data_IF_379582923188
#
_entry.id   IF_379582923188
#
_cell.length_a   1.000
_cell.length_b   1.000
_cell.length_c   1.000
_cell.angle_alpha   90.00
_cell.angle_beta   90.00
_cell.angle_gamma   90.00
#
_symmetry.space_group_name_H-M   'P 1'
#
loop_
_entity.id
_entity.type
_entity.pdbx_description
1 polymer ?
#
# COMPACT_ATOMS: atom_id res chain seq x y z
N UNK A 1 -15.17 -30.12 -14.54
CA UNK A 1 -14.04 -28.86 -13.93
C UNK A 1 -14.09 -28.23 -15.51
N UNK A 2 -14.72 -26.83 -15.43
CA UNK A 2 -14.43 -25.69 -16.68
C UNK A 2 -12.84 -26.15 -17.58
N UNK A 3 -13.27 -25.41 -19.09
CA UNK A 3 -12.30 -25.32 -19.73
C UNK A 3 -11.24 -24.39 -19.10
N UNK A 4 -11.52 -23.34 -18.88
CA UNK A 4 -11.24 -22.23 -18.17
C UNK A 4 -11.30 -22.08 -16.81
N UNK A 5 -10.28 -21.00 -16.08
CA UNK A 5 -9.65 -21.01 -15.03
C UNK A 5 -9.93 -19.23 -14.89
N UNK A 6 -10.03 -18.63 -14.14
CA UNK A 6 -9.95 -17.05 -13.50
C UNK A 6 -9.43 -17.05 -12.28
N UNK A 7 -8.64 -15.68 -12.23
CA UNK A 7 -8.59 -14.62 -11.33
C UNK A 7 -9.01 -13.51 -11.20
N UNK A 8 -9.00 -12.77 -9.67
CA UNK A 8 -9.76 -11.71 -9.16
C UNK A 8 -8.35 -10.82 -9.04
N UNK A 9 -8.49 -9.55 -9.51
CA UNK A 9 -7.27 -8.78 -9.10
C UNK A 9 -8.19 -7.27 -9.02
N UNK A 10 -7.69 -6.85 -7.15
CA UNK A 10 -8.35 -5.75 -6.92
C UNK A 10 -7.44 -4.50 -6.11
N UNK A 11 -7.46 -3.59 -7.56
CA UNK A 11 -6.46 -2.79 -7.43
C UNK A 11 -7.35 -1.47 -6.55
N UNK A 12 -6.56 -1.40 -5.39
CA UNK A 12 -6.54 0.19 -4.53
C UNK A 12 -5.79 0.88 -4.63
N UNK A 13 -6.73 1.64 -5.27
CA UNK A 13 -6.27 2.97 -6.22
C UNK A 13 -6.29 4.22 -4.58
N UNK A 14 -5.89 5.56 -5.31
CA UNK A 14 -6.27 6.89 -4.18
C UNK A 14 -7.42 7.30 -4.00
N UNK A 15 -8.53 7.14 -5.34
CA UNK A 15 -9.68 7.67 -5.14
C UNK A 15 -10.40 6.30 -5.19
N UNK A 16 -10.29 5.40 -5.44
CA UNK A 16 -11.61 3.94 -5.78
C UNK A 16 -11.01 3.09 -5.91
N UNK A 17 -10.97 1.94 -5.82
CA UNK A 17 -10.90 0.46 -6.07
C UNK A 17 -11.29 0.18 -7.12
N UNK A 18 -10.74 -1.09 -7.41
CA UNK A 18 -10.58 -1.86 -9.17
C UNK A 18 -11.09 -3.39 -9.07
N UNK A 19 -11.77 -4.24 -9.55
CA UNK A 19 -11.77 -5.31 -9.78
C UNK A 19 -11.80 -5.60 -11.35
N UNK A 20 -11.05 -6.21 -11.63
CA UNK A 20 -10.71 -6.96 -12.47
C UNK A 20 -10.94 -8.78 -12.65
N UNK A 21 -11.90 -8.96 -13.70
CA UNK A 21 -11.49 -10.67 -13.81
C UNK A 21 -10.95 -11.10 -15.17
N UNK A 22 -9.74 -11.96 -14.74
CA UNK A 22 -8.74 -12.00 -15.69
C UNK A 22 -8.27 -13.82 -16.10
N UNK A 23 -8.76 -14.43 -17.25
CA UNK A 23 -8.40 -15.30 -17.83
C UNK A 23 -7.16 -15.77 -17.47
N UNK A 24 -6.72 -16.92 -16.50
CA UNK A 24 -5.30 -17.41 -16.33
C UNK A 24 -4.45 -17.99 -17.26
N UNK A 25 -5.19 -18.40 -18.24
CA UNK A 25 -4.59 -19.19 -19.45
C UNK A 25 -3.82 -18.27 -20.37
N UNK A 26 -4.44 -16.93 -20.70
CA UNK A 26 -4.13 -16.13 -21.47
C UNK A 26 -3.42 -14.50 -21.16
N UNK A 27 -4.08 -13.97 -19.61
CA UNK A 27 -4.51 -12.84 -19.16
C UNK A 27 -5.07 -12.53 -19.38
N UNK A 28 -5.80 -12.20 -20.10
CA UNK A 28 -7.02 -11.46 -21.10
C UNK A 28 -7.98 -11.09 -19.39
N UNK A 29 -8.55 -9.76 -19.73
CA UNK A 29 -9.52 -9.12 -18.66
C UNK A 29 -10.96 -9.00 -19.54
N UNK A 30 -11.50 -10.09 -18.38
CA UNK A 30 -12.80 -10.36 -18.86
C UNK A 30 -13.92 -9.29 -18.80
N UNK A 31 -13.67 -8.72 -17.50
CA UNK A 31 -14.76 -7.76 -16.77
C UNK A 31 -13.85 -6.96 -15.76
N UNK A 32 -14.47 -6.12 -15.86
CA UNK A 32 -13.99 -5.10 -14.91
C UNK A 32 -15.35 -4.42 -13.92
N UNK A 33 -14.85 -3.70 -12.96
CA UNK A 33 -16.07 -2.74 -12.21
C UNK A 33 -14.99 -1.69 -10.95
N UNK A 34 -15.39 -0.80 -11.01
CA UNK A 34 -15.07 0.13 -10.25
C UNK A 34 -15.35 0.66 -9.44
N UNK A 35 -15.43 0.85 -7.90
CA UNK A 35 -16.13 1.79 -6.93
C UNK A 35 -15.21 2.81 -6.13
N UNK A 36 -15.94 3.88 -6.13
CA UNK A 36 -15.30 5.08 -5.85
C UNK A 36 -15.09 5.03 -4.35
N UNK A 37 -14.31 5.62 -4.03
CA UNK A 37 -14.46 5.84 -2.15
C UNK A 37 -15.68 6.55 -1.96
N UNK A 38 -16.02 6.83 -0.70
CA UNK A 38 -17.71 7.10 -0.34
C UNK A 38 -17.34 8.85 0.31
N UNK A 39 -16.04 7.84 1.17
CA UNK A 39 -15.16 9.54 1.70
C UNK A 39 -14.23 9.99 1.11
N UNK A 40 -13.58 9.44 -0.02
CA UNK A 40 -12.93 9.87 -0.76
C UNK A 40 -10.94 9.92 -0.10
N UNK A 41 -10.01 10.67 -0.53
CA UNK A 41 -9.25 11.13 0.05
C UNK A 41 -9.93 11.96 1.48
N UNK A 42 -9.42 12.10 2.53
CA UNK A 42 -9.46 13.09 3.70
C UNK A 42 -8.56 14.16 4.05
N UNK A 43 -8.43 15.01 3.72
CA UNK A 43 -7.32 16.31 3.75
C UNK A 43 -7.75 17.33 4.27
N UNK A 44 -9.35 17.52 4.14
CA UNK A 44 -10.01 18.64 4.81
C UNK A 44 -10.52 18.80 6.06
N UNK A 45 -11.68 17.72 6.37
CA UNK A 45 -12.65 17.54 7.23
C UNK A 45 -12.85 16.12 8.07
N UNK A 46 -12.57 15.67 8.94
CA UNK A 46 -13.21 14.16 9.41
C UNK A 46 -14.09 14.09 8.76
N UNK A 47 -14.70 12.84 8.19
CA UNK A 47 -16.17 12.83 7.37
C UNK A 47 -17.40 12.70 9.01
N UNK A 48 -18.58 13.23 9.24
CA UNK A 48 -19.41 13.07 9.71
C UNK A 48 -19.10 14.22 10.81
N UNK A 49 -17.94 15.00 11.05
CA UNK A 49 -18.05 15.93 11.82
C UNK A 49 -17.14 17.46 11.00
N UNK A 50 -17.49 18.30 12.38
CA UNK A 50 -16.16 19.35 12.00
C UNK A 50 -15.39 19.48 12.32
N UNK A 51 -14.48 18.94 12.52
CA UNK A 51 -13.08 18.82 13.03
C UNK A 51 -12.49 18.68 11.69
N UNK A 52 -11.61 19.67 11.50
CA UNK A 52 -10.94 20.45 10.34
C UNK A 52 -9.32 19.49 10.67
N UNK A 53 -8.42 19.07 9.35
CA UNK A 53 -7.66 18.06 9.27
C UNK A 53 -6.17 19.35 9.34
N UNK A 54 -5.13 19.21 10.08
CA UNK A 54 -4.01 20.11 9.96
C UNK A 54 -3.30 20.05 8.66
N UNK A 55 -2.85 21.13 7.68
CA UNK A 55 -1.63 21.06 6.59
C UNK A 55 -1.40 19.27 6.79
N UNK A 56 -1.08 18.93 5.35
CA UNK A 56 0.27 18.12 4.90
C UNK A 56 -1.06 16.39 5.62
N UNK A 57 -1.88 16.64 6.33
CA UNK A 57 -2.58 15.34 5.93
C UNK A 57 -3.37 14.83 5.27
N UNK A 58 -2.85 13.12 4.89
CA UNK A 58 -4.39 13.08 4.32
C UNK A 58 -4.20 11.53 4.74
N UNK A 59 -6.34 11.68 5.18
CA UNK A 59 -6.35 10.13 5.64
C UNK A 59 -7.37 9.30 4.90
N UNK A 60 -8.04 8.36 5.02
CA UNK A 60 -9.29 7.52 4.01
C UNK A 60 -9.65 6.78 5.15
N UNK A 61 -11.18 6.22 4.79
CA UNK A 61 -11.97 5.19 5.47
C UNK A 61 -11.72 4.07 5.11
N UNK A 62 -11.34 3.11 6.21
CA UNK A 62 -10.83 1.53 5.49
C UNK A 62 -12.32 0.81 5.50
N UNK A 63 -13.39 1.61 5.96
CA UNK A 63 -14.98 0.83 5.37
C UNK A 63 -15.07 0.92 4.09
N UNK A 64 -14.39 2.05 3.15
CA UNK A 64 -14.20 2.16 1.61
C UNK A 64 -13.95 0.99 0.86
N UNK A 65 -12.97 0.15 2.11
CA UNK A 65 -11.78 -0.61 1.22
C UNK A 65 -12.71 -2.03 1.33
N UNK A 66 -13.35 -2.60 2.24
CA UNK A 66 -14.39 -3.26 2.07
C UNK A 66 -15.74 -2.98 1.34
N UNK A 67 -16.12 -2.05 0.69
CA UNK A 67 -17.51 -1.92 -0.02
C UNK A 67 -16.63 -1.74 -1.22
N UNK A 68 -15.46 -1.75 -1.81
CA UNK A 68 -14.72 -2.21 -3.12
C UNK A 68 -15.30 -3.78 -3.45
N UNK A 69 -14.95 -4.38 -2.22
CA UNK A 69 -15.06 -5.76 -2.33
C UNK A 69 -16.65 -6.40 -2.42
N UNK A 70 -16.96 -5.40 -1.76
CA UNK A 70 -18.93 -5.93 -1.48
C UNK A 70 -19.24 -5.66 -2.75
N UNK A 71 -18.90 -4.53 -3.62
CA UNK A 71 -19.66 -3.77 -5.07
C UNK A 71 -19.20 -4.45 -6.17
N UNK A 72 -17.39 -4.73 -6.16
CA UNK A 72 -16.99 -4.74 -7.28
C UNK A 72 -16.64 -5.95 -7.87
N UNK A 73 -16.77 -7.16 -6.98
CA UNK A 73 -16.55 -8.37 -7.24
C UNK A 73 -17.44 -9.37 -7.56
N UNK A 74 -18.65 -8.85 -7.14
CA UNK A 74 -20.24 -9.49 -7.83
C UNK A 74 -20.36 -8.92 -9.08
N UNK A 75 -20.27 -7.58 -9.16
CA UNK A 75 -20.14 -7.13 -10.52
C UNK A 75 -19.58 -7.90 -11.72
N UNK A 76 -17.71 -7.74 -11.15
CA UNK A 76 -17.00 -8.50 -12.38
C UNK A 76 -17.96 -10.01 -12.69
N UNK A 77 -18.27 -10.61 -11.60
CA UNK A 77 -18.96 -11.74 -11.82
C UNK A 77 -19.88 -11.93 -13.04
N UNK A 78 -20.89 -11.21 -12.39
CA UNK A 78 -21.81 -11.13 -13.38
C UNK A 78 -22.07 -10.30 -14.32
N UNK A 79 -21.00 -9.51 -15.06
CA UNK A 79 -20.45 -9.26 -16.39
C UNK A 79 -19.80 -10.10 -16.79
N UNK A 80 -18.77 -10.96 -16.29
CA UNK A 80 -18.20 -11.78 -16.99
C UNK A 80 -19.03 -12.89 -17.46
N UNK A 81 -20.19 -13.54 -16.52
CA UNK A 81 -20.85 -14.78 -16.65
C UNK A 81 -20.23 -16.38 -16.12
N UNK A 82 -18.95 -15.77 -15.68
CA UNK A 82 -18.16 -17.06 -14.73
C UNK A 82 -18.54 -17.85 -13.27
N UNK A 83 -18.82 -19.21 -13.88
CA UNK A 83 -19.16 -19.67 -12.48
C UNK A 83 -18.15 -19.49 -10.97
N UNK A 84 -18.44 -18.45 -10.05
CA UNK A 84 -17.46 -18.88 -9.05
C UNK A 84 -16.63 -19.72 -8.70
N UNK A 85 -17.02 -21.22 -8.74
CA UNK A 85 -16.01 -22.18 -9.13
C UNK A 85 -14.70 -22.23 -10.09
N UNK A 86 -14.84 -21.43 -10.66
CA UNK A 86 -14.16 -21.33 -11.69
C UNK A 86 -12.73 -20.25 -11.56
N UNK A 87 -13.68 -19.73 -10.50
CA UNK A 87 -12.43 -18.69 -9.26
C UNK A 87 -11.21 -19.31 -9.13
N UNK A 88 -10.22 -19.36 -8.87
CA UNK A 88 -9.07 -19.92 -8.61
C UNK A 88 -8.49 -18.83 -6.95
N UNK A 89 -8.59 -18.10 -7.36
CA UNK A 89 -7.87 -17.07 -6.69
C UNK A 89 -8.37 -15.49 -6.65
N UNK A 90 -7.96 -14.27 -5.38
CA UNK A 90 -8.39 -13.25 -5.10
C UNK A 90 -6.97 -12.77 -4.91
N UNK A 91 -6.84 -11.92 -5.63
CA UNK A 91 -5.58 -10.98 -5.36
C UNK A 91 -5.63 -9.56 -5.55
N UNK A 92 -4.86 -9.21 -4.21
CA UNK A 92 -4.54 -7.34 -4.06
C UNK A 92 -3.71 -6.75 -4.27
N UNK A 93 -3.64 -5.37 -4.71
CA UNK A 93 -2.49 -5.07 -4.96
C UNK A 93 -3.02 -3.22 -3.89
N UNK A 94 -2.08 -2.47 -3.36
CA UNK A 94 -2.44 -1.35 -3.15
C UNK A 94 -1.67 0.16 -2.68
N UNK A 95 -1.76 1.26 -2.90
CA UNK A 95 -0.92 2.34 -2.66
C UNK A 95 0.25 2.06 -1.26
N UNK A 96 1.26 2.26 -1.87
CA UNK A 96 2.49 1.68 -0.70
C UNK A 96 2.32 2.69 0.58
N UNK A 97 2.50 2.26 2.22
CA UNK A 97 2.58 2.59 3.16
C UNK A 97 1.76 3.94 3.85
N UNK A 98 0.50 2.90 3.00
CA UNK A 98 -1.00 3.57 3.62
C UNK A 98 -1.29 2.45 4.61
N UNK A 99 -0.91 3.30 5.71
CA UNK A 99 -1.06 2.16 6.83
C UNK A 99 -2.65 2.44 8.46
N UNK A 100 -2.67 1.64 9.16
CA UNK A 100 -3.73 2.03 10.19
C UNK A 100 -3.67 1.54 11.64
N UNK A 101 -3.81 1.38 12.13
CA UNK A 101 -3.85 1.35 13.55
C UNK A 101 -5.07 0.79 13.89
N UNK A 102 -5.15 -0.65 15.15
CA UNK A 102 -5.84 -1.86 14.36
C UNK A 102 -6.05 -2.17 15.89
N UNK A 103 -6.91 -2.86 16.61
CA UNK A 103 -7.26 -3.06 17.61
C UNK A 103 -7.02 -5.05 17.42
N UNK A 104 -6.61 -5.36 18.85
CA UNK A 104 -6.77 -6.75 18.71
C UNK A 104 -7.49 -7.81 18.53
N UNK A 105 -8.81 -7.33 17.74
CA UNK A 105 -10.11 -7.45 16.98
C UNK A 105 -9.66 -7.86 15.64
N UNK A 106 -8.30 -6.81 15.11
CA UNK A 106 -8.37 -6.61 14.00
C UNK A 106 -8.70 -5.50 13.04
N UNK A 107 -9.78 -4.70 13.92
CA UNK A 107 -10.66 -3.73 13.34
C UNK A 107 -10.20 -2.61 13.74
N UNK A 108 -9.83 -1.64 12.35
CA UNK A 108 -9.22 -0.29 12.68
C UNK A 108 -9.90 0.85 13.59
N UNK A 109 -9.18 1.15 14.79
CA UNK A 109 -9.56 2.17 15.46
C UNK A 109 -10.26 3.77 15.29
N UNK A 110 -10.43 4.24 14.10
CA UNK A 110 -11.28 5.08 13.70
C UNK A 110 -12.83 4.38 13.13
N UNK A 111 -13.09 3.17 12.84
CA UNK A 111 -14.25 1.87 13.20
C UNK A 111 -15.65 2.08 14.84
N UNK A 112 -14.32 2.58 15.55
CA UNK A 112 -14.65 2.62 16.67
C UNK A 112 -15.49 4.38 17.14
N UNK A 113 -16.67 3.82 18.14
CA UNK A 113 -17.10 4.95 18.14
C UNK A 113 -16.54 6.07 19.64
N UNK A 114 -15.45 5.75 20.21
CA UNK A 114 -14.52 5.79 21.10
C UNK A 114 -13.52 6.79 19.92
N UNK A 115 -12.71 5.86 18.96
CA UNK A 115 -12.13 6.56 18.58
C UNK A 115 -11.73 7.65 17.16
N UNK A 116 -13.55 7.94 16.81
CA UNK A 116 -13.49 8.32 15.70
C UNK A 116 -13.61 9.62 15.48
N UNK A 117 -13.45 10.63 16.59
CA UNK A 117 -13.05 12.05 16.38
C UNK A 117 -11.65 11.90 16.46
N UNK A 118 -10.86 11.13 16.84
CA UNK A 118 -9.27 11.24 16.43
C UNK A 118 -8.46 11.32 15.51
N UNK A 119 -8.27 12.14 15.03
CA UNK A 119 -7.15 11.88 13.60
C UNK A 119 -6.29 10.73 12.93
N UNK A 120 -5.85 10.73 14.45
CA UNK A 120 -4.38 9.90 14.43
C UNK A 120 -4.96 8.28 14.39
N UNK A 121 -6.15 7.48 14.71
CA UNK A 121 -7.20 6.64 14.82
C UNK A 121 -7.22 5.87 13.25
N UNK A 122 -7.20 6.71 12.22
CA UNK A 122 -7.67 6.86 10.93
C UNK A 122 -5.99 6.13 9.84
N UNK A 123 -6.73 5.94 9.04
CA UNK A 123 -5.58 5.28 7.91
C UNK A 123 -5.04 6.42 7.06
N UNK A 124 -3.69 6.68 7.67
CA UNK A 124 -3.14 7.23 6.70
C UNK A 124 -2.19 7.06 5.71
N UNK A 125 -2.41 7.79 4.68
CA UNK A 125 -2.47 7.13 3.25
C UNK A 125 -0.88 7.81 2.52
N UNK A 126 -0.44 7.21 1.55
CA UNK A 126 0.97 7.41 0.98
C UNK A 126 0.89 8.44 0.90
N UNK A 127 0.19 9.62 0.35
CA UNK A 127 0.33 11.31 0.48
C UNK A 127 0.17 11.91 1.83
N UNK A 128 0.28 11.28 2.94
CA UNK A 128 0.10 12.14 3.84
C UNK A 128 1.77 12.31 4.26
N UNK A 129 1.81 13.79 4.76
CA UNK A 129 3.18 14.08 5.19
C UNK A 129 3.88 14.76 5.93
N UNK A 130 2.42 15.17 7.03
CA UNK A 130 2.45 15.85 8.28
C UNK A 130 3.78 15.33 9.47
N UNK A 131 4.06 13.52 9.05
CA UNK A 131 5.32 13.31 9.93
C UNK A 131 6.29 13.56 8.89
N UNK A 132 6.52 14.78 8.89
CA UNK A 132 8.17 15.44 8.07
C UNK A 132 9.04 15.55 9.29
N UNK A 133 8.60 16.02 10.23
CA UNK A 133 9.33 16.61 11.36
C UNK A 133 10.04 15.11 11.76
N UNK A 134 9.30 13.99 12.32
CA UNK A 134 9.82 12.90 12.90
C UNK A 134 10.56 11.73 11.62
N UNK A 135 10.32 12.12 10.37
CA UNK A 135 11.23 11.59 8.95
C UNK A 135 12.12 12.12 9.55
N UNK A 136 12.35 13.44 9.47
CA UNK A 136 13.83 14.29 9.51
C UNK A 136 14.75 14.24 10.23
N UNK A 137 13.91 13.72 11.87
CA UNK A 137 14.74 13.28 12.65
C UNK A 137 15.32 11.81 12.89
N UNK A 138 14.19 11.16 12.57
CA UNK A 138 14.64 9.52 12.14
C UNK A 138 15.88 9.41 11.52
N UNK A 139 16.19 10.54 10.10
CA UNK A 139 16.88 10.45 9.24
C UNK A 139 18.74 10.62 9.57
N UNK A 140 18.15 11.85 10.52
CA UNK A 140 19.94 13.08 11.59
C UNK A 140 20.12 11.85 12.40
N UNK A 141 19.43 10.84 13.58
CA UNK A 141 19.51 9.99 14.40
C UNK A 141 20.23 8.95 13.64
N UNK A 142 19.49 8.50 12.58
CA UNK A 142 20.60 7.13 11.63
C UNK A 142 21.76 7.53 10.81
N UNK A 143 21.95 9.13 11.32
CA UNK A 143 23.38 9.31 10.52
C UNK A 143 24.62 9.10 11.23
N UNK A 144 23.95 9.65 12.65
CA UNK A 144 24.89 10.06 13.64
C UNK A 144 25.17 9.18 14.08
N UNK A 145 24.22 7.78 14.35
CA UNK A 145 24.52 6.37 14.81
C UNK A 145 25.28 5.30 13.60
N UNK A 146 25.18 6.37 11.90
CA UNK A 146 25.64 5.14 11.28
C UNK A 146 25.15 4.33 11.13
N UNK A 147 23.75 4.07 11.25
CA UNK A 147 23.53 2.91 10.26
C UNK A 147 23.41 2.39 9.21
N UNK A 148 24.00 1.28 9.20
CA UNK A 148 24.14 0.61 7.74
C UNK A 148 23.09 0.72 6.55
N UNK A 149 22.19 0.76 7.59
CA UNK A 149 20.91 0.16 6.37
C UNK A 149 19.82 1.80 5.55
N UNK A 150 20.83 2.63 6.18
CA UNK A 150 20.16 3.67 5.53
C UNK A 150 20.61 3.83 4.82
N UNK A 151 21.76 3.42 3.95
CA UNK A 151 21.74 3.26 2.78
C UNK A 151 21.12 2.82 1.95
N UNK A 152 20.82 1.54 2.16
CA UNK A 152 19.10 0.68 0.96
C UNK A 152 18.32 1.81 0.49
N UNK A 153 18.41 2.71 1.47
CA UNK A 153 17.00 4.04 0.62
C UNK A 153 17.80 4.92 0.76
N UNK A 154 18.46 4.96 -0.19
CA UNK A 154 19.27 6.42 -0.70
C UNK A 154 19.91 7.19 0.24
N UNK A 155 19.60 6.99 1.62
CA UNK A 155 20.32 7.85 2.24
C UNK A 155 19.23 8.46 3.58
N UNK A 156 18.07 8.16 2.58
CA UNK A 156 16.81 8.61 3.35
C UNK A 156 15.54 8.30 3.34
N UNK A 157 14.63 8.34 4.74
CA UNK A 157 13.50 7.51 4.70
C UNK A 157 12.76 8.42 4.44
N UNK A 158 11.43 8.35 4.45
CA UNK A 158 10.64 9.32 4.07
C UNK A 158 9.54 9.47 4.58
N UNK A 159 8.88 10.58 4.76
CA UNK A 159 7.92 10.87 5.45
C UNK A 159 6.64 10.12 5.53
N UNK A 160 6.18 10.10 4.44
CA UNK A 160 5.15 8.88 3.77
C UNK A 160 5.68 7.04 4.40
N UNK A 161 6.60 6.98 4.79
CA UNK A 161 6.89 5.60 5.26
C UNK A 161 6.52 5.29 6.81
N UNK A 162 6.48 4.05 7.20
CA UNK A 162 5.80 2.86 8.41
C UNK A 162 6.18 4.14 9.65
N UNK A 163 7.16 4.27 9.84
CA UNK A 163 7.94 4.59 11.56
C UNK A 163 7.87 5.50 11.45
N UNK A 164 8.10 7.17 10.67
CA UNK A 164 7.39 8.36 11.10
C UNK A 164 6.16 8.80 11.32
N UNK A 165 5.43 7.84 10.70
CA UNK A 165 4.13 8.23 10.88
C UNK A 165 3.42 7.40 11.85
N UNK A 166 3.87 6.16 12.51
CA UNK A 166 3.70 5.78 13.83
C UNK A 166 4.68 6.78 14.97
N UNK A 167 5.62 7.07 14.36
CA UNK A 167 5.87 8.15 15.54
C UNK A 167 5.38 9.55 15.62
N UNK A 168 5.04 9.91 14.74
CA UNK A 168 3.84 11.17 14.78
C UNK A 168 2.75 10.90 15.66
N UNK A 169 2.31 9.83 15.21
CA UNK A 169 1.09 9.33 16.57
C UNK A 169 1.35 9.01 17.86
N UNK A 170 2.58 8.71 18.33
CA UNK A 170 2.89 8.39 19.35
C UNK A 170 3.10 10.26 20.40
N UNK A 171 3.65 10.42 18.64
CA UNK A 171 4.00 12.34 19.18
C UNK A 171 2.32 13.57 20.13
N UNK A 172 1.51 12.73 19.29
CA UNK A 172 0.37 13.75 19.16
C UNK A 172 -1.09 12.80 19.55
N UNK A 173 -0.96 11.54 19.46
CA UNK A 173 -1.98 11.38 20.27
C UNK A 173 -1.53 9.72 20.69
N UNK A 174 -1.05 9.98 22.04
CA UNK A 174 -0.04 8.53 22.39
C UNK A 174 -1.16 7.49 23.34
N UNK A 175 -2.67 8.48 23.65
CA UNK A 175 -3.28 7.13 23.64
C UNK A 175 -3.80 6.22 22.60
N UNK A 176 -3.96 6.74 21.26
CA UNK A 176 -4.14 5.93 20.14
C UNK A 176 -2.91 4.55 19.58
N UNK A 177 -1.91 5.45 20.46
CA UNK A 177 -0.83 4.45 20.22
C UNK A 177 -0.58 3.28 20.88
N UNK A 178 -1.39 4.06 22.57
CA UNK A 178 -1.66 2.35 23.25
C UNK A 178 -2.44 1.59 22.77
N UNK A 179 -3.69 2.37 22.25
CA UNK A 179 -4.78 1.69 21.98
C UNK A 179 -4.70 0.72 21.04
N UNK A 180 -3.59 1.15 20.25
CA UNK A 180 -3.76 0.13 19.32
C UNK A 180 -2.56 -0.83 19.35
N UNK A 181 -3.04 -2.41 18.71
CA UNK A 181 -2.91 -3.96 19.22
C UNK A 181 -1.60 -3.74 18.13
N UNK A 182 -1.95 -3.67 16.89
CA UNK A 182 -0.87 -3.57 15.81
C UNK A 182 -1.01 -2.07 14.82
N UNK A 183 -0.33 -1.57 14.16
CA UNK A 183 -0.04 -1.09 12.65
C UNK A 183 0.25 -1.68 11.64
N UNK A 184 -0.78 -1.40 11.05
CA UNK A 184 -0.67 -2.62 9.67
C UNK A 184 -0.99 -1.65 8.21
N UNK A 185 -0.30 -2.37 7.17
CA UNK A 185 -0.62 -1.50 6.02
C UNK A 185 -1.54 -2.20 5.14
N UNK A 186 -2.23 -1.18 4.29
CA UNK A 186 -3.72 -1.51 3.32
C UNK A 186 -3.87 -2.58 3.04
N UNK A 187 -2.59 -3.03 2.01
CA UNK A 187 -2.19 -4.03 1.30
C UNK A 187 -2.25 -5.73 2.27
N UNK A 188 -1.83 -5.53 3.17
CA UNK A 188 -1.81 -6.52 4.68
C UNK A 188 -3.85 -6.67 5.34
N UNK A 189 -3.90 -5.68 5.39
CA UNK A 189 -5.35 -5.56 6.65
C UNK A 189 -6.19 -6.12 5.80
N UNK A 190 -6.56 -5.65 4.31
CA UNK A 190 -7.42 -6.63 3.05
C UNK A 190 -7.17 -7.68 3.11
N UNK A 191 -5.89 -8.46 2.87
CA UNK A 191 -5.77 -9.65 3.07
C UNK A 191 -6.13 -10.55 4.39
N UNK A 192 -5.81 -10.21 5.45
CA UNK A 192 -6.38 -10.05 6.79
C UNK A 192 -7.66 -10.10 6.98
N UNK A 193 -8.69 -9.15 6.24
CA UNK A 193 -10.10 -9.20 6.28
C UNK A 193 -10.29 -10.68 5.07
N UNK A 194 -9.89 -11.14 4.42
CA UNK A 194 -10.29 -11.95 3.31
C UNK A 194 -9.97 -13.03 4.28
N UNK A 195 -9.06 -13.33 4.87
CA UNK A 195 -8.82 -14.63 5.09
C UNK A 195 -8.32 -14.86 6.74
N UNK A 196 -8.41 -13.81 7.67
CA UNK A 196 -8.58 -14.04 9.28
C UNK A 196 -7.02 -14.67 9.84
N UNK A 197 -6.52 -14.23 8.89
CA UNK A 197 -4.76 -14.14 9.42
C UNK A 197 -3.84 -12.81 8.94
N UNK A 198 -3.50 -12.54 9.99
CA UNK A 198 -2.17 -11.46 9.74
C UNK A 198 -1.35 -11.97 8.95
N UNK A 199 -0.67 -11.98 7.56
CA UNK A 199 0.34 -11.90 7.21
C UNK A 199 1.04 -10.50 5.98
N UNK A 200 2.31 -10.12 6.85
CA UNK A 200 2.96 -9.24 6.14
C UNK A 200 3.73 -9.48 5.01
N UNK A 201 3.08 -8.34 3.86
CA UNK A 201 4.30 -9.25 2.68
C UNK A 201 5.76 -8.08 2.73
N UNK A 202 6.60 -9.18 2.16
CA UNK A 202 7.68 -8.56 1.99
C UNK A 202 8.29 -7.06 1.35
N UNK A 203 7.39 -6.65 0.65
CA UNK A 203 7.44 -5.26 -0.17
C UNK A 203 7.02 -4.51 0.70
N UNK A 204 5.68 -3.86 1.36
CA UNK A 204 5.99 -2.92 1.90
C UNK A 204 6.67 -2.95 3.46
N UNK A 205 6.71 -4.17 4.17
CA UNK A 205 8.02 -4.35 5.16
C UNK A 205 9.04 -4.09 4.53
N UNK A 206 9.42 -4.07 3.47
CA UNK A 206 11.01 -3.79 2.75
C UNK A 206 11.46 -2.53 2.79
N UNK A 207 10.15 -2.43 1.28
CA UNK A 207 10.48 -0.71 0.85
C UNK A 207 9.95 0.51 2.16
N UNK A 208 8.92 0.15 2.60
CA UNK A 208 8.12 1.03 3.94
C UNK A 208 8.21 0.85 5.34
N UNK A 209 9.30 -0.24 5.66
CA UNK A 209 9.28 -0.60 7.20
C UNK A 209 10.59 -0.94 7.00
N UNK A 210 11.73 -0.48 6.63
CA UNK A 210 13.14 -0.75 7.01
C UNK A 210 13.43 -2.52 7.39
N UNK A 211 12.77 -3.07 7.00
CA UNK A 211 13.51 -4.39 6.85
C UNK A 211 13.92 -4.92 5.93
N UNK A 212 14.96 -5.63 6.18
CA UNK A 212 15.36 -6.67 5.52
C UNK A 212 15.58 -7.96 5.76
N UNK A 213 15.58 -9.01 4.97
CA UNK A 213 15.27 -10.24 4.52
C UNK A 213 16.43 -11.06 5.72
N UNK A 214 17.61 -10.49 5.80
CA UNK A 214 18.52 -11.39 6.38
C UNK A 214 18.93 -10.43 7.75
N UNK A 215 18.38 -9.66 7.74
CA UNK A 215 18.93 -8.66 9.02
C UNK A 215 17.99 -8.33 9.80
N UNK A 216 16.99 -8.05 9.37
CA UNK A 216 15.47 -7.95 10.29
C UNK A 216 15.42 -6.40 10.01
N UNK A 217 13.99 -5.85 11.09
CA UNK A 217 14.36 -4.45 11.47
C UNK A 217 15.61 -4.32 12.09
N UNK A 218 15.69 -2.57 12.47
CA UNK A 218 16.76 -2.03 12.63
C UNK A 218 16.34 -2.35 14.44
N UNK A 219 17.51 -2.25 14.97
CA UNK A 219 17.87 -2.50 16.71
C UNK A 219 16.68 -1.90 17.31
N UNK A 220 16.22 -2.71 18.82
CA UNK A 220 15.33 -1.89 19.69
C UNK A 220 16.28 -0.63 20.48
N UNK A 221 17.27 -0.76 20.64
CA UNK A 221 18.19 0.66 20.67
C UNK A 221 18.10 1.57 19.78
N UNK A 222 17.99 1.46 18.64
CA UNK A 222 18.02 2.53 17.52
C UNK A 222 16.37 3.26 17.59
N UNK A 223 14.99 2.34 17.85
CA UNK A 223 13.89 2.95 17.97
C UNK A 223 14.14 3.24 19.57
N UNK A 224 14.38 3.28 20.57
CA UNK A 224 15.06 4.01 21.45
C UNK A 224 15.29 5.26 21.43
N UNK A 225 16.31 5.17 20.47
CA UNK A 225 17.13 6.63 20.14
C UNK A 225 16.50 7.78 19.83
N UNK A 226 15.25 7.00 18.87
CA UNK A 226 13.93 7.86 18.25
C UNK A 226 12.87 8.57 19.37
N UNK A 227 12.59 7.29 20.43
CA UNK A 227 11.85 7.85 21.66
C UNK A 227 11.88 6.59 22.55
N UNK A 228 12.04 6.81 23.77
CA UNK A 228 12.17 5.33 24.51
C UNK A 228 11.15 4.79 24.78
N UNK A 229 9.62 5.43 24.59
CA UNK A 229 8.75 4.18 24.00
C UNK A 229 8.52 3.63 22.58
N UNK A 230 8.95 3.99 21.75
CA UNK A 230 9.83 2.87 21.00
C UNK A 230 10.36 1.84 20.32
N UNK A 231 10.80 2.01 21.62
CA UNK A 231 12.33 0.70 21.53
C UNK A 231 11.88 -0.78 21.65
N UNK A 232 10.69 -0.89 21.75
CA UNK A 232 9.53 -2.78 20.84
C UNK A 232 8.75 -2.41 19.98
N UNK A 233 8.98 -1.19 19.56
CA UNK A 233 7.65 -1.33 18.49
C UNK A 233 7.27 -2.17 17.52
N UNK A 234 8.51 -2.74 16.93
CA UNK A 234 8.60 -3.64 15.96
C UNK A 234 7.86 -4.84 17.07
N UNK A 235 7.96 -5.66 18.32
CA UNK A 235 7.24 -6.88 18.68
C UNK A 235 5.99 -6.37 19.19
N UNK A 236 5.75 -5.27 19.44
CA UNK A 236 4.53 -4.66 20.55
C UNK A 236 3.40 -4.72 19.05
N UNK A 237 3.83 -3.29 18.27
CA UNK A 237 3.05 -2.69 17.75
C UNK A 237 2.94 -3.66 16.07
N UNK A 238 3.93 -4.51 15.64
CA UNK A 238 4.10 -5.22 14.32
C UNK A 238 4.53 -6.76 14.76
N UNK A 239 4.80 -6.98 13.60
CA UNK A 239 4.96 -8.20 13.32
C UNK A 239 6.29 -8.86 12.75
N UNK A 240 7.30 -9.72 12.93
CA UNK A 240 8.44 -9.92 12.27
C UNK A 240 8.65 -11.38 11.28
N UNK A 241 7.19 -11.87 11.40
CA UNK A 241 6.75 -12.95 10.13
C UNK A 241 6.30 -12.29 8.91
N UNK A 242 7.36 -12.15 8.03
CA UNK A 242 7.18 -11.11 6.48
C UNK A 242 7.29 -12.57 5.90
N UNK A 243 6.59 -12.27 4.87
CA UNK A 243 5.97 -13.32 3.96
C UNK A 243 6.75 -12.65 2.39
N UNK A 244 7.29 -13.32 1.13
CA UNK A 244 6.83 -13.08 -0.35
C UNK A 244 6.41 -13.31 -0.87
N UNK A 245 6.15 -12.02 -1.28
CA UNK A 245 5.04 -12.12 -2.59
C UNK A 245 4.62 -13.79 -3.35
N UNK A 246 3.14 -13.30 -3.77
CA UNK A 246 3.19 -14.75 -4.30
C UNK A 246 2.64 -16.20 -3.42
N UNK A 247 2.75 -16.41 -2.65
CA UNK A 247 2.53 -17.02 -1.60
C UNK A 247 1.39 -16.98 -1.49
N UNK A 248 0.56 -18.15 -0.84
CA UNK A 248 -0.81 -18.31 -0.48
C UNK A 248 -1.01 -17.75 0.84
N UNK A 249 -1.49 -16.30 1.49
CA UNK A 249 -2.03 -15.88 2.34
C UNK A 249 -3.14 -17.03 3.45
N UNK A 250 -3.95 -17.44 2.38
CA UNK A 250 -5.25 -17.91 3.18
C UNK A 250 -6.00 -18.29 2.05
N UNK A 251 -7.17 -18.38 2.77
CA UNK A 251 -8.53 -18.89 1.89
C UNK A 251 -9.65 -18.03 2.71
N UNK A 252 -10.38 -17.50 1.43
CA UNK A 252 -11.15 -16.63 1.76
C UNK A 252 -11.95 -17.14 2.85
N UNK A 253 -12.59 -16.27 3.88
CA UNK A 253 -13.36 -16.76 5.15
C UNK A 253 -14.72 -17.18 4.09
N UNK A 254 -15.68 -17.97 5.12
CA UNK A 254 -17.21 -18.08 4.88
C UNK A 254 -17.92 -16.65 4.41
N UNK A 255 -17.42 -15.56 5.52
CA UNK A 255 -18.17 -14.62 5.83
C UNK A 255 -17.84 -13.02 4.49
N UNK A 256 -16.63 -13.43 4.10
CA UNK A 256 -15.88 -12.64 2.97
C UNK A 256 -16.39 -13.94 1.64
N UNK A 257 -16.71 -14.64 1.84
CA UNK A 257 -17.06 -15.31 0.72
C UNK A 257 -18.69 -15.31 0.15
N UNK A 258 -19.40 -15.20 1.64
CA UNK A 258 -20.89 -14.71 1.23
C UNK A 258 -21.11 -13.39 0.65
N UNK A 259 -20.39 -12.40 0.82
CA UNK A 259 -20.19 -10.95 0.62
C UNK A 259 -19.78 -10.79 -0.85
N UNK A 260 -18.87 -11.54 -1.50
CA UNK A 260 -18.44 -11.43 -2.39
C UNK A 260 -18.94 -12.34 -3.69
N UNK A 261 -19.47 -13.37 -3.23
CA UNK A 261 -20.37 -13.90 -4.18
C UNK A 261 -19.29 -15.51 -4.55
N UNK A 262 -18.20 -15.47 -4.05
CA UNK A 262 -17.24 -16.45 -4.39
C UNK A 262 -17.19 -17.93 -3.83
N UNK A 263 -16.14 -18.73 -3.63
CA UNK A 263 -16.44 -20.15 -2.76
C UNK A 263 -15.67 -19.46 -1.51
N UNK A 264 -16.19 -20.26 -0.30
CA UNK A 264 -15.04 -19.75 0.86
C UNK A 264 -13.82 -20.79 0.72
N UNK A 265 -12.66 -20.64 0.92
CA UNK A 265 -11.31 -20.94 0.99
C UNK A 265 -10.98 -21.04 -0.50
N UNK A 266 -11.28 -19.93 -1.39
CA UNK A 266 -10.42 -19.40 -3.11
C UNK A 266 -9.23 -18.66 -2.09
N UNK A 267 -8.38 -19.10 -3.16
CA UNK A 267 -7.22 -19.01 -2.29
C UNK A 267 -6.91 -16.90 -2.61
N UNK A 268 -6.24 -16.34 -1.38
CA UNK A 268 -6.07 -15.07 -1.44
C UNK A 268 -4.49 -14.99 -1.36
N UNK A 269 -3.50 -14.60 -2.09
CA UNK A 269 -2.27 -14.59 -1.91
C UNK A 269 -1.80 -13.51 -0.71
N UNK A 270 -0.72 -13.36 -0.68
CA UNK A 270 0.19 -12.08 0.18
C UNK A 270 -0.37 -11.39 -0.28
N UNK A 271 -0.56 -9.95 0.20
CA UNK A 271 -1.13 -8.43 -0.28
C UNK A 271 0.35 -8.12 -1.31
N UNK A 272 -0.39 -7.07 -2.27
CA UNK A 272 1.16 -6.85 -3.09
C UNK A 272 0.48 -5.01 -2.98
N UNK A 273 1.75 -4.54 -3.51
CA UNK A 273 1.47 -2.70 -3.99
C UNK A 273 1.37 -2.51 -5.74
N UNK A 274 0.90 -1.49 -5.85
CA UNK A 274 0.45 -1.12 -7.15
C UNK A 274 1.46 -0.78 -7.78
N UNK A 275 2.51 -0.53 -7.47
CA UNK A 275 3.62 0.13 -8.80
C UNK A 275 4.01 -1.13 -9.17
N UNK A 276 4.83 -2.42 -7.70
CA UNK A 276 5.24 -3.44 -7.37
C UNK A 276 4.98 -4.81 -8.72
N UNK A 277 3.38 -4.77 -8.73
CA UNK A 277 2.51 -5.89 -9.15
C UNK A 277 2.29 -5.45 -10.83
N UNK A 278 3.22 -3.97 -11.17
CA UNK A 278 3.31 -3.91 -12.51
C UNK A 278 4.35 -4.86 -13.03
N UNK A 279 5.64 -4.86 -12.40
CA UNK A 279 6.51 -5.31 -13.06
C UNK A 279 6.15 -6.73 -13.34
N UNK A 280 5.93 -7.66 -12.94
CA UNK A 280 5.19 -9.14 -13.35
C UNK A 280 4.24 -9.27 -14.51
N UNK A 281 3.52 -7.95 -14.56
CA UNK A 281 2.26 -7.59 -15.34
C UNK A 281 2.91 -7.35 -16.91
N UNK A 282 3.98 -6.76 -16.46
CA UNK A 282 5.21 -5.88 -17.90
C UNK A 282 5.84 -7.20 -18.12
N UNK A 283 5.24 -8.66 -17.93
CA UNK A 283 6.05 -10.02 -18.21
C UNK A 283 7.46 -10.11 -18.19
N UNK A 284 7.72 -8.70 -16.74
CA UNK A 284 9.44 -9.09 -16.43
C UNK A 284 9.36 -9.89 -14.97
N UNK A 285 10.20 -10.76 -15.02
CA UNK A 285 10.76 -12.00 -13.98
C UNK A 285 11.91 -12.40 -13.80
N UNK A 286 12.78 -11.36 -14.45
CA UNK A 286 14.21 -12.08 -14.40
C UNK A 286 15.08 -10.24 -14.67
N UNK A 287 16.02 -10.30 -14.14
CA UNK A 287 17.18 -9.07 -13.60
C UNK A 287 17.42 -9.03 -15.18
N UNK A 288 17.57 -7.53 -15.76
CA UNK A 288 18.51 -6.78 -16.34
C UNK A 288 17.20 -6.09 -17.21
N UNK A 289 15.82 -5.82 -17.08
CA UNK A 289 15.12 -5.19 -17.37
C UNK A 289 14.64 -3.92 -16.28
N UNK A 290 14.36 -2.79 -16.94
CA UNK A 290 13.80 -1.84 -16.02
C UNK A 290 12.15 -1.84 -16.27
N UNK A 291 11.26 -1.78 -15.30
CA UNK A 291 10.32 -1.70 -15.87
C UNK A 291 9.90 -0.03 -14.93
N UNK A 292 9.25 0.81 -15.97
CA UNK A 292 8.58 2.31 -15.83
C UNK A 292 7.02 2.40 -15.57
N UNK A 293 6.52 2.54 -14.56
CA UNK A 293 5.00 2.99 -14.14
C UNK A 293 5.33 4.43 -14.48
N UNK A 294 4.85 5.27 -15.63
CA UNK A 294 4.66 6.42 -15.64
C UNK A 294 3.28 7.45 -15.58
N UNK A 295 3.35 8.28 -14.90
CA UNK A 295 1.88 8.69 -14.49
C UNK A 295 2.25 10.54 -14.40
N UNK A 296 1.84 10.63 -13.47
CA UNK A 296 2.00 12.57 -12.64
C UNK A 296 3.58 12.02 -12.16
N UNK A 297 4.17 10.84 -12.08
CA UNK A 297 5.56 11.11 -11.42
C UNK A 297 6.14 9.33 -12.11
N UNK A 298 7.31 8.73 -12.38
CA UNK A 298 7.69 7.69 -12.31
C UNK A 298 7.72 6.69 -11.45
N UNK A 299 7.55 5.74 -11.12
CA UNK A 299 8.35 4.82 -10.05
C UNK A 299 9.17 3.37 -11.66
N UNK A 300 10.63 3.71 -11.01
CA UNK A 300 11.52 2.70 -11.58
C UNK A 300 11.27 1.54 -10.83
N UNK A 301 11.27 0.49 -11.98
CA UNK A 301 11.58 -1.11 -10.97
C UNK A 301 12.55 -1.83 -11.69
N UNK A 302 13.58 -2.45 -11.11
CA UNK A 302 14.89 -3.49 -11.70
C UNK A 302 14.83 -4.21 -10.61
N UNK A 303 14.80 -5.49 -11.29
CA UNK A 303 15.18 -6.62 -10.12
C UNK A 303 16.54 -7.05 -10.74
N UNK A 304 17.37 -7.45 -9.66
CA UNK A 304 18.93 -7.84 -9.11
C UNK A 304 19.60 -9.04 -8.64
N UNK A 305 19.96 -10.21 -9.04
CA UNK A 305 20.99 -10.98 -8.14
C UNK A 305 21.70 -10.68 -7.28
N UNK A 306 22.15 -9.82 -6.79
CA UNK A 306 22.95 -8.96 -5.62
C UNK A 306 22.31 -8.03 -5.30
N UNK A 307 22.38 -8.17 -3.88
CA UNK A 307 22.18 -6.81 -3.65
C UNK A 307 23.58 -5.52 -3.73
N UNK A 308 23.02 -4.25 -3.66
CA UNK A 308 23.93 -3.31 -4.15
C UNK A 308 23.44 -1.45 -4.03
N UNK A 309 24.48 -0.81 -3.52
CA UNK A 309 24.17 0.13 -3.57
C UNK A 309 23.89 0.96 -4.69
N UNK A 310 23.10 1.75 -4.89
CA UNK A 310 22.80 2.32 -6.19
C UNK A 310 22.29 3.63 -5.39
N UNK A 311 22.95 5.07 -6.07
CA UNK A 311 22.53 6.16 -5.35
C UNK A 311 21.62 6.51 -5.78
N UNK A 312 20.89 6.97 -4.70
CA UNK A 312 19.60 7.80 -4.73
C UNK A 312 17.85 6.80 -4.92
N UNK A 313 18.34 5.18 -4.45
CA UNK A 313 17.29 4.69 -4.67
C UNK A 313 16.64 4.65 -3.58
N UNK A 314 15.13 4.76 -3.89
CA UNK A 314 14.33 4.18 -3.08
C UNK A 314 14.57 3.18 -2.07
N UNK A 315 14.49 2.13 -2.59
CA UNK A 315 14.58 1.09 -1.11
C UNK A 315 15.20 -0.16 -2.21
N UNK A 316 16.19 -1.27 -1.85
CA UNK A 316 16.23 -2.60 -2.30
C UNK A 316 15.94 -3.78 -1.14
N UNK A 317 14.99 -4.16 -1.96
CA UNK A 317 14.65 -5.90 -0.92
C UNK A 317 14.81 -6.83 -1.70
N UNK A 318 15.41 -8.11 -0.63
CA UNK A 318 15.36 -9.19 -0.98
C UNK A 318 13.18 -9.63 -1.23
N UNK A 319 13.29 -10.53 -1.95
CA UNK A 319 11.49 -11.17 -2.51
C UNK A 319 10.84 -9.46 -2.37
N UNK A 320 10.92 -8.50 -3.05
CA UNK A 320 10.55 -7.40 -2.68
C UNK A 320 9.41 -7.29 -3.96
N UNK A 321 9.67 -7.87 -5.02
CA UNK A 321 8.95 -7.46 -6.26
C UNK A 321 8.72 -9.10 -6.49
N UNK A 322 9.97 -9.45 -7.01
CA UNK A 322 9.62 -11.04 -7.35
C UNK A 322 10.56 -11.97 -6.30
N UNK A 323 9.65 -13.17 -5.77
CA UNK A 323 10.67 -13.65 -5.08
C UNK A 323 11.61 -14.54 -5.91
N UNK A 324 12.82 -14.12 -4.75
CA UNK A 324 14.48 -14.75 -4.86
C UNK A 324 15.14 -13.72 -5.91
N UNK A 325 14.60 -12.57 -5.93
CA UNK A 325 15.95 -11.83 -6.38
C UNK A 325 15.31 -10.36 -5.43
N UNK A 326 16.60 -9.46 -5.65
CA UNK A 326 16.69 -8.28 -4.79
C UNK A 326 16.02 -6.83 -5.78
N UNK A 327 14.87 -6.90 -5.56
CA UNK A 327 13.98 -5.55 -6.18
C UNK A 327 14.88 -4.71 -6.04
N UNK A 328 14.77 -3.45 -6.92
CA UNK A 328 15.41 -1.95 -6.40
C UNK A 328 14.39 -0.88 -7.01
N UNK A 329 13.81 -0.08 -6.32
CA UNK A 329 12.62 0.84 -6.54
C UNK A 329 13.42 2.47 -6.64
N UNK A 330 13.23 3.12 -7.43
CA UNK A 330 13.48 4.41 -7.53
C UNK A 330 12.77 5.43 -8.23
N UNK A 331 12.74 6.40 -7.69
CA UNK A 331 11.68 7.75 -8.21
C UNK A 331 11.80 8.59 -8.60
N UNK A 332 11.16 8.88 -9.29
CA UNK A 332 11.61 10.15 -10.24
C UNK A 332 10.18 11.24 -10.29
N UNK A 333 10.01 12.19 -9.59
CA UNK A 333 9.19 12.84 -8.73
C UNK A 333 8.15 13.47 -9.98
N UNK A 334 8.30 13.95 -10.47
CA UNK A 334 7.34 14.94 -11.50
C UNK A 334 7.93 14.58 -12.88
N UNK A 335 6.74 14.25 -13.66
CA UNK A 335 6.97 13.88 -15.03
C UNK A 335 5.55 14.67 -15.58
N UNK A 336 4.51 13.65 -15.56
CA UNK A 336 3.18 14.43 -15.86
C UNK A 336 2.56 15.74 -15.46
N UNK A 337 2.75 15.88 -14.40
CA UNK A 337 2.75 16.89 -12.92
C UNK A 337 3.48 18.12 -14.22
N UNK A 338 4.69 17.55 -14.71
CA UNK A 338 5.09 19.11 -14.91
C UNK A 338 4.56 19.36 -16.68
N UNK A 339 4.27 18.42 -17.12
CA UNK A 339 3.09 18.95 -18.43
C UNK A 339 1.61 19.27 -18.26
N UNK A 340 1.18 18.76 -17.36
CA UNK A 340 0.00 19.47 -16.63
C UNK A 340 0.38 20.78 -16.26
N UNK A 341 1.26 21.09 -15.39
CA UNK A 341 1.59 22.54 -15.33
C UNK A 341 1.75 23.32 -16.19
N UNK A 342 2.99 22.57 -17.18
CA UNK A 342 3.27 23.74 -18.19
C UNK A 342 1.75 24.03 -18.91
N UNK A 343 1.18 23.01 -19.39
CA UNK A 343 -0.58 23.32 -19.98
C UNK A 343 -1.01 24.28 -19.14
N UNK A 344 -1.57 24.13 -17.96
CA UNK A 344 -2.60 25.23 -16.74
C UNK A 344 -1.74 26.73 -17.12
N UNK A 345 -0.42 26.80 -17.01
CA UNK A 345 0.17 28.21 -16.90
C UNK A 345 0.86 28.77 -17.83
N UNK A 346 1.42 27.98 -18.70
CA UNK A 346 1.77 28.67 -19.64
C UNK A 346 1.69 28.55 -21.01
N UNK A 347 0.41 27.40 -21.86
CA UNK A 347 0.01 27.46 -22.96
C UNK A 347 -0.61 28.93 -23.02
N UNK A 348 -0.23 29.65 -24.18
CA UNK A 348 -1.31 30.72 -24.78
C UNK A 348 -3.10 30.58 -25.18
N UNK A 349 -3.80 31.43 -24.52
CA UNK A 349 -4.96 30.95 -24.60
C UNK A 349 -5.63 30.51 -26.23
N UNK A 350 -5.06 30.77 -26.89
CA UNK A 350 -5.07 30.42 -28.93
C UNK A 350 -5.48 28.84 -28.96
N UNK A 351 -4.37 27.98 -28.03
CA UNK A 351 -4.14 26.40 -28.38
C UNK A 351 -5.48 26.13 -27.52
N UNK A 352 -5.95 26.53 -26.06
CA UNK A 352 -7.33 25.85 -25.55
C UNK A 352 -8.52 25.90 -26.47
N UNK A 353 -8.80 27.55 -26.74
CA UNK A 353 -9.76 28.00 -27.87
C UNK A 353 -9.86 26.58 -29.10
N UNK A 354 -8.44 26.55 -29.62
CA UNK A 354 -8.72 25.86 -30.75
C UNK A 354 -8.71 24.04 -30.85
N UNK A 355 -8.53 23.52 -29.19
CA UNK A 355 -8.87 22.25 -28.48
C UNK A 355 -10.10 22.17 -27.98
N UNK A 356 -10.83 23.46 -26.98
CA UNK A 356 -12.53 23.18 -27.46
C UNK A 356 -13.31 23.23 -28.75
N UNK A 357 -12.47 24.13 -29.59
CA UNK A 357 -13.35 24.03 -31.36
C UNK A 357 -13.15 22.61 -31.84
N UNK A 358 -12.02 21.58 -31.52
CA UNK A 358 -12.19 20.35 -32.24
C UNK A 358 -12.61 19.17 -31.48
N UNK A 359 -12.76 19.35 -30.57
CA UNK A 359 -13.09 17.94 -29.20
C UNK A 359 -12.07 17.61 -29.01
#
# INVERSE_FOLDING_TARGET
MGEHKYAIGVDFGTESGRAVLVDVTDGQEIASAVHTYADGVIDETLPGTDIQLPPDFALQNPADYIEVLRVTIPAVLKEGGVDPGDVIGVGTDFTACTMMPIDETSTPLCMKPEWRDNPYAWVKIWKHHAAQPEANRLNEIARERSEGWLSRYGGKISSEWLFPKIWETLNKAPEVYEAADRYIEGADWIVLQLTGQERRNSCTAGYKAIWHKQEGYPDDDFFAALDPRLRNVVDEKLSRDIYPLGQRAGGLTQEMAEMTGLRPGTAVPIGNVDAHVSVPAATVVEPGRLVAIMGTSICHMVLGTEEKIVEGMCGVVEDGIIPDYFGFEAGQSCVGDHFAWFVDNCVPAEYHEEAKAQG
#
